data_IF_178990830027
#
_entry.id   IF_178990830027
#
_cell.length_a   1.000
_cell.length_b   1.000
_cell.length_c   1.000
_cell.angle_alpha   90.00
_cell.angle_beta   90.00
_cell.angle_gamma   90.00
#
_symmetry.space_group_name_H-M   'P 1'
#
loop_
_entity.id
_entity.type
_entity.pdbx_description
1 polymer ?
#
# COMPACT_ATOMS: atom_id res chain seq x y z
N UNK A 1 24.90 33.73 60.95
CA UNK A 1 24.50 35.17 60.46
C UNK A 1 23.86 35.61 59.17
N UNK A 2 24.86 35.34 58.06
CA UNK A 2 23.85 35.79 56.90
C UNK A 2 23.50 34.88 56.15
N UNK A 3 23.29 33.47 56.26
CA UNK A 3 22.33 32.47 56.08
C UNK A 3 20.97 32.85 56.93
N UNK A 4 20.72 33.13 57.60
CA UNK A 4 19.39 33.26 58.52
C UNK A 4 18.35 34.12 57.53
N UNK A 5 19.22 35.36 57.42
CA UNK A 5 18.56 36.68 56.79
C UNK A 5 18.16 36.21 55.29
N UNK A 6 19.34 35.35 54.58
CA UNK A 6 18.28 34.55 53.53
C UNK A 6 16.95 34.08 53.91
N UNK A 7 17.16 32.84 54.52
CA UNK A 7 16.12 32.36 54.76
C UNK A 7 15.04 32.75 55.60
N UNK A 8 15.18 34.26 55.90
CA UNK A 8 13.97 34.91 56.36
C UNK A 8 13.32 35.59 55.31
N UNK A 9 14.49 36.42 54.64
CA UNK A 9 13.84 36.56 53.26
C UNK A 9 12.76 35.79 52.31
N UNK A 10 13.97 34.48 52.16
CA UNK A 10 13.54 34.17 51.18
C UNK A 10 11.96 33.28 51.47
N UNK A 11 11.74 32.99 52.82
CA UNK A 11 10.05 32.40 53.19
C UNK A 11 9.18 33.83 53.32
N UNK A 12 9.33 34.97 53.55
CA UNK A 12 8.59 36.33 52.93
C UNK A 12 8.37 36.73 51.23
N UNK A 13 9.52 36.36 50.57
CA UNK A 13 9.40 37.16 49.32
C UNK A 13 9.35 36.03 48.30
N UNK A 14 10.09 34.69 48.61
CA UNK A 14 10.53 33.69 47.99
C UNK A 14 9.13 33.08 46.77
N UNK A 15 8.21 33.25 47.11
CA UNK A 15 7.01 32.94 46.37
C UNK A 15 6.58 33.99 45.59
N UNK A 16 6.95 35.22 45.68
CA UNK A 16 6.68 36.72 44.48
C UNK A 16 7.55 36.54 43.48
N UNK A 17 8.98 36.11 44.53
CA UNK A 17 10.41 36.28 43.70
C UNK A 17 10.08 34.70 42.14
N UNK A 18 9.50 33.33 42.55
CA UNK A 18 9.29 32.40 41.66
C UNK A 18 7.99 33.21 40.50
N UNK A 19 6.89 33.92 40.84
CA UNK A 19 6.05 34.22 40.45
C UNK A 19 6.70 35.16 38.99
N UNK A 20 7.21 36.52 39.36
CA UNK A 20 7.91 37.40 38.95
C UNK A 20 9.31 36.82 38.13
N UNK A 21 9.71 35.65 38.19
CA UNK A 21 10.79 34.71 37.43
C UNK A 21 9.64 34.03 36.40
N UNK A 22 8.53 33.39 36.72
CA UNK A 22 7.48 32.39 35.57
C UNK A 22 7.06 33.78 34.98
N UNK A 23 7.05 34.66 35.50
CA UNK A 23 5.97 36.08 34.63
C UNK A 23 7.14 36.06 33.25
N UNK A 24 8.25 36.32 33.64
CA UNK A 24 9.78 37.08 32.77
C UNK A 24 9.99 35.65 31.73
N UNK A 25 9.77 34.70 32.43
CA UNK A 25 10.06 33.42 31.36
C UNK A 25 9.02 33.50 30.14
N UNK A 26 7.87 33.64 31.07
CA UNK A 26 6.63 33.55 29.51
C UNK A 26 6.41 34.66 28.87
N UNK A 27 6.87 35.74 29.75
CA UNK A 27 7.26 37.07 28.34
C UNK A 27 8.41 36.92 27.64
N UNK A 28 9.28 36.20 27.69
CA UNK A 28 10.46 35.88 27.11
C UNK A 28 10.34 35.12 25.80
N UNK A 29 10.08 33.83 26.34
CA UNK A 29 8.78 32.81 25.55
C UNK A 29 8.19 33.70 24.43
N UNK A 30 7.38 34.38 24.86
CA UNK A 30 6.57 35.32 23.74
C UNK A 30 6.78 36.22 22.61
N UNK A 31 8.09 36.93 23.34
CA UNK A 31 8.54 37.27 22.90
C UNK A 31 9.64 36.94 21.94
N UNK A 32 10.33 35.75 21.80
CA UNK A 32 10.66 35.14 21.08
C UNK A 32 10.25 34.53 20.18
N UNK A 33 8.49 34.37 20.05
CA UNK A 33 7.99 33.45 18.96
C UNK A 33 7.32 34.80 18.17
N UNK A 34 7.11 35.91 18.63
CA UNK A 34 6.49 37.11 17.76
C UNK A 34 7.26 37.34 16.33
N UNK A 35 6.47 36.84 15.65
CA UNK A 35 7.04 36.85 13.58
C UNK A 35 7.28 35.14 12.92
N UNK A 36 7.03 34.53 14.25
CA UNK A 36 7.33 33.62 13.59
C UNK A 36 6.38 32.62 13.02
N UNK A 37 5.69 32.21 11.74
CA UNK A 37 4.82 31.63 11.51
C UNK A 37 4.55 30.42 11.78
N UNK A 38 4.14 29.98 12.29
CA UNK A 38 4.34 28.60 12.70
C UNK A 38 3.33 26.99 11.29
N UNK A 39 4.25 25.94 11.28
CA UNK A 39 3.35 25.05 9.91
C UNK A 39 2.21 24.86 10.24
N UNK A 40 1.37 25.43 10.72
CA UNK A 40 -0.16 25.05 10.39
C UNK A 40 -0.90 25.45 9.18
N UNK A 41 -1.23 24.54 8.20
CA UNK A 41 -1.97 24.32 7.00
C UNK A 41 -2.72 24.79 7.69
N UNK A 42 -3.65 26.24 6.98
CA UNK A 42 -4.33 27.26 6.62
C UNK A 42 -5.32 26.46 5.38
N UNK A 43 -5.29 25.42 5.41
CA UNK A 43 -5.94 24.89 4.04
C UNK A 43 -7.37 24.34 4.30
N UNK A 44 -8.32 24.86 4.70
CA UNK A 44 -9.82 25.21 5.09
C UNK A 44 -10.05 23.40 4.27
N UNK A 45 -10.56 22.19 5.09
CA UNK A 45 -10.94 20.85 4.18
C UNK A 45 -12.18 21.68 3.42
N UNK A 46 -12.18 21.74 2.52
CA UNK A 46 -13.57 21.61 1.88
C UNK A 46 -13.28 20.08 1.20
N UNK A 47 -15.13 19.71 1.74
CA UNK A 47 -14.51 17.79 1.61
C UNK A 47 -14.93 17.96 0.04
N UNK A 48 -14.06 17.67 -0.88
CA UNK A 48 -13.58 17.64 -2.33
C UNK A 48 -15.16 16.74 -2.52
N UNK A 49 -15.94 17.08 -3.59
CA UNK A 49 -16.57 16.72 -4.29
C UNK A 49 -16.10 15.14 -5.33
N UNK A 50 -16.34 14.14 -4.47
CA UNK A 50 -15.61 13.26 -5.37
C UNK A 50 -14.97 12.98 -6.01
N UNK A 51 -13.29 13.67 -5.51
CA UNK A 51 -12.28 13.20 -6.54
C UNK A 51 -12.69 11.61 -7.28
N UNK A 52 -12.63 11.87 -8.33
CA UNK A 52 -12.82 10.24 -9.51
C UNK A 52 -11.32 9.74 -9.10
N UNK A 53 -11.52 8.76 -7.86
CA UNK A 53 -10.03 7.74 -7.86
C UNK A 53 -9.68 7.94 -8.94
N UNK A 54 -8.27 8.25 -8.87
CA UNK A 54 -7.09 8.29 -9.93
C UNK A 54 -7.36 6.46 -10.44
N UNK A 55 -7.93 6.48 -11.78
CA UNK A 55 -7.85 4.82 -11.92
C UNK A 55 -6.43 4.30 -11.63
N UNK A 56 -6.26 3.13 -10.78
CA UNK A 56 -5.16 2.66 -10.86
C UNK A 56 -4.33 2.44 -11.52
N UNK A 57 -3.00 2.93 -12.49
CA UNK A 57 -2.13 2.84 -13.11
C UNK A 57 -1.85 1.42 -13.65
N UNK A 58 -2.20 1.13 -14.43
CA UNK A 58 -2.11 -0.37 -14.80
C UNK A 58 -1.23 -0.92 -15.77
N UNK A 59 -0.51 -1.83 -16.04
CA UNK A 59 0.24 -2.24 -17.02
C UNK A 59 -0.56 -2.02 -18.25
N UNK A 60 0.29 -1.92 -20.06
CA UNK A 60 -0.63 -2.57 -21.10
C UNK A 60 -0.63 -3.94 -20.87
N UNK A 61 -0.05 -4.88 -20.20
CA UNK A 61 -0.47 -6.12 -20.32
C UNK A 61 -1.32 -6.31 -19.61
N UNK A 62 -1.81 -5.90 -18.39
CA UNK A 62 -2.77 -6.17 -17.28
C UNK A 62 -3.86 -5.85 -17.81
N UNK A 63 -4.38 -4.49 -18.44
CA UNK A 63 -5.04 -4.05 -19.32
C UNK A 63 -5.44 -4.68 -20.43
N UNK A 64 -4.74 -5.42 -21.39
CA UNK A 64 -5.11 -6.25 -22.50
C UNK A 64 -5.82 -7.93 -22.18
N UNK A 65 -4.92 -8.32 -20.82
CA UNK A 65 -5.27 -9.37 -19.99
C UNK A 65 -7.07 -9.39 -19.64
N UNK A 66 -7.49 -8.49 -18.90
CA UNK A 66 -8.73 -7.73 -18.47
C UNK A 66 -9.68 -8.02 -19.84
N UNK A 67 -9.52 -6.53 -20.65
CA UNK A 67 -9.91 -6.48 -21.67
C UNK A 67 -10.55 -7.75 -22.48
N UNK A 68 -9.51 -8.39 -22.80
CA UNK A 68 -10.01 -9.69 -23.03
C UNK A 68 -10.87 -10.49 -22.57
N UNK A 69 -10.51 -11.03 -21.29
CA UNK A 69 -11.36 -12.10 -20.27
C UNK A 69 -12.31 -11.48 -20.72
N UNK A 70 -12.92 -10.04 -19.95
CA UNK A 70 -14.64 -9.49 -19.95
C UNK A 70 -15.20 -9.49 -21.42
N UNK A 71 -14.21 -9.49 -22.53
CA UNK A 71 -15.07 -9.71 -23.69
C UNK A 71 -15.23 -11.12 -23.99
N UNK A 72 -14.49 -11.76 -23.51
CA UNK A 72 -14.51 -13.56 -23.85
C UNK A 72 -15.92 -13.86 -23.08
N UNK A 73 -15.71 -13.67 -21.87
CA UNK A 73 -16.76 -14.32 -20.88
C UNK A 73 -18.00 -13.24 -20.26
N UNK A 74 -17.97 -12.35 -20.75
CA UNK A 74 -19.46 -11.09 -20.67
C UNK A 74 -19.27 -11.24 -19.17
N UNK A 75 -17.83 -10.92 -18.60
CA UNK A 75 -18.40 -10.93 -17.46
C UNK A 75 -16.87 -10.20 -16.67
N UNK A 76 -17.42 -9.32 -15.21
CA UNK A 76 -16.18 -7.86 -14.90
C UNK A 76 -15.36 -8.96 -14.58
N UNK A 77 -14.01 -8.47 -14.74
CA UNK A 77 -12.66 -9.64 -14.24
C UNK A 77 -11.70 -8.13 -13.61
N UNK A 78 -12.28 -7.67 -11.99
CA UNK A 78 -11.76 -6.50 -11.49
C UNK A 78 -10.76 -6.94 -10.45
N UNK A 79 -9.42 -6.19 -10.82
CA UNK A 79 -8.18 -5.95 -9.87
C UNK A 79 -8.68 -5.93 -8.60
N UNK A 80 -8.58 -7.28 -7.82
CA UNK A 80 -9.25 -6.92 -6.23
C UNK A 80 -8.28 -7.86 -5.28
N UNK A 81 -7.88 -7.80 -3.91
CA UNK A 81 -7.75 -8.52 -2.96
C UNK A 81 -8.26 -9.65 -2.11
N UNK A 82 -8.63 -10.50 -2.48
CA UNK A 82 -9.89 -11.86 -2.23
C UNK A 82 -9.86 -12.39 -0.75
N UNK A 83 -10.72 -12.32 0.14
CA UNK A 83 -10.57 -12.79 0.99
C UNK A 83 -9.81 -13.97 1.68
N UNK A 84 -9.33 -14.92 0.57
CA UNK A 84 -8.63 -16.40 0.92
C UNK A 84 -7.44 -15.78 0.02
N UNK A 85 -7.02 -14.95 -0.37
CA UNK A 85 -5.54 -14.20 -0.55
C UNK A 85 -5.10 -13.99 0.90
N UNK A 86 -5.22 -14.07 1.96
CA UNK A 86 -4.73 -13.57 3.69
C UNK A 86 -3.05 -13.42 3.21
N UNK A 87 -2.42 -12.81 3.26
CA UNK A 87 -1.13 -13.05 3.29
C UNK A 87 -0.46 -12.87 4.97
N UNK A 88 0.25 -14.42 5.78
CA UNK A 88 0.35 -14.36 6.86
C UNK A 88 1.81 -13.78 7.37
N UNK A 89 2.56 -13.33 6.45
CA UNK A 89 3.46 -11.93 6.51
C UNK A 89 3.49 -11.38 7.26
N UNK A 90 2.20 -10.15 6.78
CA UNK A 90 1.80 -9.14 7.48
C UNK A 90 0.32 -9.41 8.56
N UNK A 91 0.61 -10.13 9.53
CA UNK A 91 -0.29 -10.89 9.76
C UNK A 91 -1.92 -11.38 9.68
N UNK A 92 -1.88 -11.24 8.35
CA UNK A 92 -3.11 -11.14 7.80
C UNK A 92 -3.81 -10.08 7.46
N UNK A 93 -3.24 -9.22 8.31
CA UNK A 93 -3.94 -7.69 7.76
C UNK A 93 -4.48 -7.16 6.83
N UNK A 94 -3.54 -7.53 5.53
CA UNK A 94 -3.87 -7.38 3.96
C UNK A 94 -3.73 -8.59 2.94
N UNK A 95 -4.32 -8.46 2.08
CA UNK A 95 -4.37 -9.77 1.58
C UNK A 95 -3.37 -9.31 0.43
N UNK A 96 -2.88 -10.45 -0.59
CA UNK A 96 -2.59 -10.38 -1.99
C UNK A 96 -3.84 -9.55 -2.92
N UNK A 97 -3.30 -9.23 -3.68
CA UNK A 97 -3.95 -8.86 -5.24
C UNK A 97 -3.89 -9.54 -6.50
N UNK A 98 -5.28 -10.23 -6.67
CA UNK A 98 -4.74 -10.22 -8.62
C UNK A 98 -5.62 -9.30 -9.34
N UNK A 99 -4.45 -9.42 -10.13
CA UNK A 99 -4.58 -8.42 -11.63
C UNK A 99 -6.13 -8.44 -11.95
N UNK A 100 -6.83 -9.71 -12.58
CA UNK A 100 -7.93 -9.92 -13.19
C UNK A 100 -8.59 -11.24 -12.63
N UNK A 101 -9.64 -10.83 -11.64
CA UNK A 101 -10.32 -12.23 -11.12
C UNK A 101 -12.22 -12.05 -11.28
N UNK A 102 -12.39 -13.12 -11.65
CA UNK A 102 -13.77 -13.04 -11.80
C UNK A 102 -14.12 -14.52 -10.40
N UNK A 103 -15.22 -14.22 -9.07
CA UNK A 103 -15.13 -15.22 -8.35
C UNK A 103 -16.70 -16.71 -9.22
N UNK A 104 -17.43 -15.78 -9.84
CA UNK A 104 -18.27 -17.01 -10.31
C UNK A 104 -17.23 -18.28 -11.05
N UNK A 105 -16.61 -17.42 -11.66
CA UNK A 105 -15.73 -18.74 -13.01
C UNK A 105 -14.28 -19.53 -12.19
N UNK A 106 -14.31 -19.02 -10.92
CA UNK A 106 -12.88 -19.38 -9.92
C UNK A 106 -11.40 -19.04 -11.04
N UNK A 107 -11.85 -17.89 -11.68
CA UNK A 107 -10.92 -17.70 -12.01
C UNK A 107 -10.11 -16.67 -12.33
N UNK A 108 -8.51 -16.78 -11.78
CA UNK A 108 -7.73 -15.58 -12.23
C UNK A 108 -6.52 -15.75 -13.22
N UNK A 109 -6.35 -13.93 -13.45
CA UNK A 109 -5.23 -14.01 -14.47
C UNK A 109 -4.09 -12.73 -13.45
N UNK A 110 -3.19 -13.22 -13.97
CA UNK A 110 -1.61 -12.40 -13.55
C UNK A 110 -1.28 -12.01 -14.92
N UNK A 111 -0.83 -10.87 -15.04
CA UNK A 111 0.48 -10.53 -15.97
C UNK A 111 1.84 -10.17 -15.24
N UNK A 112 2.17 -10.84 -15.27
CA UNK A 112 3.65 -10.83 -14.90
C UNK A 112 5.04 -9.90 -15.38
N UNK A 113 4.98 -9.08 -14.75
CA UNK A 113 5.74 -7.94 -15.79
C UNK A 113 7.57 -8.75 -15.32
N UNK A 114 8.84 -8.16 -15.86
CA UNK A 114 10.12 -8.33 -15.76
C UNK A 114 10.57 -8.37 -14.35
N UNK A 115 9.76 -8.21 -13.27
CA UNK A 115 10.42 -7.74 -12.04
C UNK A 115 10.04 -8.97 -11.42
N UNK A 116 9.06 -9.63 -11.55
CA UNK A 116 8.74 -11.46 -11.49
C UNK A 116 10.09 -12.12 -11.40
N UNK A 117 10.69 -12.13 -12.27
CA UNK A 117 11.81 -13.03 -13.32
C UNK A 117 13.50 -12.24 -12.62
N UNK A 118 13.43 -11.08 -12.64
CA UNK A 118 14.70 -10.77 -12.46
C UNK A 118 14.68 -9.66 -11.89
N UNK A 119 15.75 -10.04 -10.51
CA UNK A 119 16.16 -8.63 -9.79
C UNK A 119 16.80 -7.53 -11.01
N UNK A 120 16.16 -6.15 -10.49
CA UNK A 120 16.36 -5.03 -10.93
C UNK A 120 16.53 -3.51 -10.04
N UNK A 121 17.23 -3.23 -10.08
CA UNK A 121 17.15 -1.59 -8.89
C UNK A 121 15.88 -0.64 -9.33
N UNK A 122 15.31 -0.44 -10.66
CA UNK A 122 14.53 -0.09 -10.92
C UNK A 122 13.25 -0.50 -9.95
N UNK A 123 12.81 -1.77 -9.45
CA UNK A 123 11.57 -2.27 -9.38
C UNK A 123 12.36 -2.60 -7.80
N UNK A 124 13.05 -3.07 -7.58
CA UNK A 124 13.17 -3.72 -6.40
C UNK A 124 14.45 -2.81 -5.65
N UNK A 125 14.49 -2.41 -4.20
CA UNK A 125 15.55 -1.99 -3.23
C UNK A 125 16.70 -2.41 -3.05
N UNK A 126 16.48 -3.84 -3.03
CA UNK A 126 17.41 -5.05 -2.56
C UNK A 126 17.40 -6.39 -3.20
N UNK A 127 18.00 -7.31 -2.79
CA UNK A 127 17.64 -8.62 -3.49
C UNK A 127 16.80 -9.20 -2.40
N UNK A 128 16.44 -9.07 -1.15
CA UNK A 128 15.56 -9.46 -0.41
C UNK A 128 14.32 -9.25 -0.70
N UNK A 129 13.98 -7.41 -1.50
CA UNK A 129 12.49 -7.02 -1.64
C UNK A 129 12.07 -8.09 -3.32
N UNK A 130 13.39 -8.91 -4.26
CA UNK A 130 12.68 -9.75 -5.39
C UNK A 130 12.78 -10.99 -4.27
N UNK A 131 13.24 -11.47 -3.29
CA UNK A 131 13.00 -12.68 -3.28
C UNK A 131 11.43 -12.69 -2.56
N UNK A 132 10.97 -11.65 -1.51
CA UNK A 132 9.47 -10.90 -1.11
C UNK A 132 8.93 -10.95 -2.11
N UNK A 133 8.85 -10.07 -3.38
CA UNK A 133 8.15 -10.62 -4.69
C UNK A 133 7.96 -12.16 -4.80
N UNK A 134 8.75 -12.76 -4.80
CA UNK A 134 8.93 -14.66 -5.31
C UNK A 134 8.26 -15.14 -4.70
N UNK A 135 8.19 -14.78 -3.13
CA UNK A 135 7.65 -15.77 -1.94
C UNK A 135 6.12 -15.37 -2.31
N UNK A 136 5.19 -14.45 -2.22
CA UNK A 136 4.29 -13.91 -2.70
C UNK A 136 3.52 -14.61 -3.78
N UNK A 137 4.45 -14.11 -4.62
CA UNK A 137 3.84 -15.14 -6.41
C UNK A 137 3.80 -16.82 -5.89
N UNK A 138 4.61 -17.17 -5.57
CA UNK A 138 4.42 -18.88 -5.06
C UNK A 138 3.29 -18.39 -3.90
N UNK A 139 2.69 -17.92 -2.59
CA UNK A 139 1.60 -18.01 -2.15
C UNK A 139 0.32 -17.64 -2.58
N UNK A 140 0.48 -16.84 -3.88
CA UNK A 140 -0.82 -16.91 -4.78
C UNK A 140 -1.04 -17.92 -5.15
N UNK A 141 0.06 -18.97 -6.05
CA UNK A 141 -0.17 -20.07 -6.35
C UNK A 141 -0.87 -20.92 -5.68
N UNK A 142 -0.30 -21.06 -4.39
CA UNK A 142 -1.10 -22.13 -3.44
C UNK A 142 -2.40 -21.63 -3.48
N UNK A 143 -2.57 -20.42 -2.94
CA UNK A 143 -3.78 -20.02 -1.91
C UNK A 143 -4.96 -19.84 -3.16
N UNK A 144 -4.71 -19.65 -4.21
CA UNK A 144 -5.82 -19.94 -5.39
C UNK A 144 -6.32 -21.68 -5.50
N UNK A 145 -4.71 -22.12 -5.44
CA UNK A 145 -4.78 -23.91 -5.34
C UNK A 145 -6.03 -23.94 -4.74
N UNK A 146 -5.79 -23.94 -3.07
CA UNK A 146 -6.56 -24.43 -2.29
C UNK A 146 -8.34 -24.00 -1.99
N UNK A 147 -8.30 -22.34 -2.87
CA UNK A 147 -9.29 -21.89 -2.76
C UNK A 147 -10.45 -22.30 -4.27
N UNK A 148 -9.70 -23.47 -5.05
CA UNK A 148 -10.55 -23.99 -6.07
C UNK A 148 -10.11 -22.78 -7.24
N UNK A 149 -9.60 -21.80 -7.37
CA UNK A 149 -9.37 -21.24 -8.32
C UNK A 149 -7.94 -21.36 -9.27
N UNK A 150 -8.88 -21.26 -10.44
CA UNK A 150 -7.39 -21.47 -11.01
C UNK A 150 -6.57 -20.25 -11.23
N UNK A 151 -5.76 -19.89 -11.61
CA UNK A 151 -4.77 -18.99 -12.16
C UNK A 151 -3.74 -19.57 -13.09
N UNK A 152 -4.14 -17.96 -13.76
CA UNK A 152 -2.32 -18.31 -15.30
C UNK A 152 -2.35 -17.20 -15.33
N UNK A 153 -0.88 -17.63 -15.23
CA UNK A 153 0.10 -16.21 -14.74
C UNK A 153 0.56 -15.45 -16.32
N UNK A 154 0.56 -14.52 -16.91
CA UNK A 154 0.91 -14.19 -18.47
C UNK A 154 2.44 -13.51 -18.20
N UNK A 155 3.44 -14.44 -18.82
CA UNK A 155 4.49 -13.58 -18.52
C UNK A 155 4.81 -12.31 -19.48
N UNK A 156 5.49 -11.70 -19.19
CA UNK A 156 6.12 -10.13 -19.93
C UNK A 156 6.72 -10.99 -21.19
N UNK A 157 7.43 -11.89 -21.39
CA UNK A 157 8.06 -12.21 -22.68
C UNK A 157 7.35 -12.87 -23.78
N UNK A 158 6.05 -13.10 -23.45
CA UNK A 158 4.78 -12.72 -24.29
C UNK A 158 4.47 -11.61 -25.12
N UNK A 159 4.44 -11.59 -26.30
CA UNK A 159 3.97 -10.27 -26.85
C UNK A 159 2.37 -9.65 -26.84
N UNK A 160 2.50 -8.72 -26.73
CA UNK A 160 0.92 -8.23 -26.43
C UNK A 160 -0.16 -8.26 -27.16
N UNK A 161 0.25 -8.82 -28.30
CA UNK A 161 -0.48 -9.47 -29.80
C UNK A 161 -0.83 -10.76 -29.19
N UNK A 162 -0.35 -11.58 -28.61
CA UNK A 162 -0.12 -13.01 -28.55
C UNK A 162 -1.14 -13.56 -26.99
N UNK A 163 -1.09 -12.32 -25.73
CA UNK A 163 -1.61 -12.72 -24.88
C UNK A 163 -3.25 -13.24 -24.98
N UNK A 164 -3.75 -12.93 -25.89
CA UNK A 164 -5.65 -13.37 -26.12
C UNK A 164 -5.33 -15.23 -26.35
N UNK A 165 -4.41 -15.42 -27.13
CA UNK A 165 -4.16 -16.74 -27.74
C UNK A 165 -3.47 -17.51 -26.43
N UNK A 166 -2.52 -16.41 -25.93
CA UNK A 166 -1.50 -17.30 -24.72
C UNK A 166 -2.73 -17.99 -23.71
N UNK A 167 -3.50 -16.84 -23.24
CA UNK A 167 -4.67 -17.50 -21.94
C UNK A 167 -5.57 -18.59 -23.01
N UNK A 168 -6.40 -18.56 -24.13
CA UNK A 168 -6.71 -19.53 -24.76
C UNK A 168 -6.07 -20.87 -24.47
N UNK A 169 -5.24 -20.82 -24.99
CA UNK A 169 -4.10 -22.37 -24.98
C UNK A 169 -3.84 -22.68 -23.22
N UNK A 170 -4.02 -21.83 -22.42
CA UNK A 170 -3.74 -22.11 -21.13
C UNK A 170 -5.14 -22.80 -20.28
N UNK A 171 -6.05 -22.31 -21.39
CA UNK A 171 -7.46 -22.69 -20.44
C UNK A 171 -8.05 -24.18 -21.30
N UNK A 172 -7.56 -23.83 -22.50
CA UNK A 172 -7.23 -25.50 -23.35
C UNK A 172 -6.82 -26.26 -22.57
N UNK A 173 -6.16 -26.49 -21.71
CA UNK A 173 -4.61 -27.19 -21.06
C UNK A 173 -5.48 -27.69 -19.81
N UNK A 174 -6.05 -26.46 -19.18
CA UNK A 174 -7.30 -27.08 -18.05
C UNK A 174 -8.23 -28.07 -18.54
N UNK A 175 -8.67 -27.61 -19.20
CA UNK A 175 -10.17 -28.47 -19.56
C UNK A 175 -10.17 -29.69 -20.09
N UNK A 176 -8.35 -29.49 -20.76
CA UNK A 176 -8.48 -31.46 -21.13
C UNK A 176 -7.58 -31.87 -19.91
N UNK A 177 -7.26 -31.45 -19.03
CA UNK A 177 -6.24 -31.97 -18.07
C UNK A 177 -7.48 -32.36 -16.99
N UNK A 178 -8.73 -31.91 -16.55
CA UNK A 178 -9.60 -32.24 -15.85
C UNK A 178 -11.33 -33.01 -16.80
N UNK A 179 -10.51 -33.57 -17.32
CA UNK A 179 -11.39 -34.55 -18.60
C UNK A 179 -10.99 -35.99 -18.06
#
# INVERSE_FOLDING_TARGET
MPLELIRDYWDKNGFDILVLVSIVFFLFYAISRIGKVGTYSNTVFMPDEKKKKAIPKESKGETICRRYLERKFNRPFPKIRPRFLRNPVTGGEYNLELDCFNEELKLGVEYNGIQHYKFSPYFHKNKEAFLNQKYRDEMKRVKCREAGVILIEVPYTVPHENIENYIDKELEKIYFSSS
#
